data_IF_752999086909
#
_entry.id   IF_752999086909
#
_cell.length_a   1.000
_cell.length_b   1.000
_cell.length_c   1.000
_cell.angle_alpha   90.00
_cell.angle_beta   90.00
_cell.angle_gamma   90.00
#
_symmetry.space_group_name_H-M   'P 1'
#
loop_
_entity.id
_entity.type
_entity.pdbx_description
1 polymer ?
#
# COMPACT_ATOMS: atom_id res chain seq x y z
N UNK A 1 -14.70 -55.89 -7.39
CA UNK A 1 -14.44 -55.28 -7.07
C UNK A 1 -14.76 -54.20 -7.37
N UNK A 2 -14.34 -53.18 -6.41
CA UNK A 2 -14.85 -52.45 -6.70
C UNK A 2 -13.91 -51.70 -6.19
N UNK A 3 -13.83 -50.53 -6.32
CA UNK A 3 -12.45 -50.01 -6.43
C UNK A 3 -13.37 -48.48 -5.37
N UNK A 4 -12.69 -48.25 -4.88
CA UNK A 4 -13.32 -47.47 -3.79
C UNK A 4 -12.49 -46.07 -4.51
N UNK A 5 -13.55 -45.41 -4.81
CA UNK A 5 -12.86 -44.02 -5.19
C UNK A 5 -13.03 -43.47 -4.43
N UNK A 6 -11.58 -43.69 -3.79
CA UNK A 6 -11.61 -42.51 -2.84
C UNK A 6 -11.37 -41.46 -2.56
N UNK A 7 -11.87 -40.16 -2.87
CA UNK A 7 -11.38 -39.29 -2.73
C UNK A 7 -10.68 -38.56 -2.21
N UNK A 8 -9.74 -37.32 -2.26
CA UNK A 8 -9.07 -37.12 -1.50
C UNK A 8 -9.18 -35.70 -0.99
N UNK A 9 -10.54 -35.46 -1.31
CA UNK A 9 -11.30 -34.61 -0.70
C UNK A 9 -10.48 -34.03 0.86
N UNK A 10 -9.59 -34.23 1.71
CA UNK A 10 -9.13 -33.95 3.05
C UNK A 10 -7.94 -32.95 2.36
N UNK A 11 -7.46 -33.56 1.20
CA UNK A 11 -6.30 -32.66 0.93
C UNK A 11 -6.77 -31.21 0.43
N UNK A 12 -7.94 -31.13 -0.84
CA UNK A 12 -8.25 -29.80 -0.48
C UNK A 12 -9.08 -29.13 0.47
N UNK A 13 -9.14 -29.48 1.60
CA UNK A 13 -9.56 -28.81 2.81
C UNK A 13 -8.19 -28.65 3.80
N UNK A 14 -7.06 -29.29 3.61
CA UNK A 14 -6.05 -28.76 4.52
C UNK A 14 -5.09 -27.58 3.37
N UNK A 15 -5.46 -27.47 1.82
CA UNK A 15 -4.89 -26.52 1.32
C UNK A 15 -5.33 -25.22 1.83
N UNK A 16 -6.49 -25.08 1.62
CA UNK A 16 -7.67 -24.49 1.89
C UNK A 16 -7.17 -23.38 3.33
N UNK A 17 -6.85 -24.60 4.39
CA UNK A 17 -6.92 -24.07 5.92
C UNK A 17 -5.53 -22.79 5.81
N UNK A 18 -4.28 -23.33 4.92
CA UNK A 18 -3.30 -22.81 4.55
C UNK A 18 -2.96 -21.21 3.95
N UNK A 19 -4.04 -21.68 3.01
CA UNK A 19 -4.07 -20.23 2.07
C UNK A 19 -5.16 -19.03 2.73
N UNK A 20 -6.32 -19.89 4.08
CA UNK A 20 -6.98 -18.70 4.09
C UNK A 20 -6.70 -17.76 5.05
N UNK A 21 -6.20 -16.23 4.53
CA UNK A 21 -5.71 -15.37 5.24
C UNK A 21 -7.42 -14.96 5.77
N UNK A 22 -7.47 -13.90 6.77
CA UNK A 22 -8.60 -13.37 7.45
C UNK A 22 -8.49 -12.06 6.31
N UNK A 23 -9.41 -11.35 5.81
CA UNK A 23 -10.13 -10.22 4.76
C UNK A 23 -9.19 -8.90 5.65
N UNK A 24 -9.43 -9.33 7.27
CA UNK A 24 -8.69 -8.13 8.29
C UNK A 24 -7.44 -8.23 8.01
N UNK A 25 -6.50 -9.50 7.82
CA UNK A 25 -4.86 -9.25 7.55
C UNK A 25 -4.77 -8.65 6.35
N UNK A 26 -5.31 -9.18 5.37
CA UNK A 26 -5.34 -8.70 3.76
C UNK A 26 -5.29 -7.55 3.92
N UNK A 27 -6.37 -6.81 4.34
CA UNK A 27 -6.13 -5.47 4.19
C UNK A 27 -5.29 -4.84 4.98
N UNK A 28 -5.05 -5.07 6.10
CA UNK A 28 -3.83 -4.43 7.15
C UNK A 28 -1.98 -4.62 6.45
N UNK A 29 -2.49 -5.69 5.45
CA UNK A 29 -1.09 -6.04 4.62
C UNK A 29 -1.01 -5.02 3.57
N UNK A 30 -2.17 -4.38 3.00
CA UNK A 30 -2.32 -3.66 2.01
C UNK A 30 -1.88 -2.52 2.45
N UNK A 31 -2.41 -1.77 3.67
CA UNK A 31 -2.01 -0.88 4.47
C UNK A 31 -1.21 -0.66 4.53
N UNK A 32 0.19 -1.17 4.91
CA UNK A 32 1.06 -1.49 4.93
C UNK A 32 1.88 -1.25 3.60
N UNK A 33 1.53 -2.15 2.66
CA UNK A 33 2.14 -1.81 1.64
C UNK A 33 2.13 -0.58 0.75
N UNK A 34 1.47 0.18 1.35
CA UNK A 34 0.89 2.10 0.74
C UNK A 34 2.04 2.35 1.75
N UNK A 35 2.29 1.90 2.39
CA UNK A 35 3.44 2.75 3.80
C UNK A 35 4.89 2.88 2.53
N UNK A 36 5.82 1.39 2.59
CA UNK A 36 6.46 1.15 1.94
C UNK A 36 6.86 1.43 0.44
N UNK A 37 5.59 2.00 0.12
CA UNK A 37 6.11 2.70 -1.26
C UNK A 37 6.50 4.09 -1.85
N UNK A 38 6.92 4.57 -0.36
CA UNK A 38 8.00 5.98 -0.18
C UNK A 38 9.44 5.56 -0.35
N UNK A 39 10.13 5.80 -1.01
CA UNK A 39 11.53 5.18 -1.42
C UNK A 39 12.31 6.50 -0.86
N UNK A 40 12.44 6.59 0.62
CA UNK A 40 13.01 7.99 1.25
C UNK A 40 14.39 7.85 1.10
N UNK A 41 15.02 6.65 1.46
CA UNK A 41 17.03 6.47 1.80
C UNK A 41 16.93 7.07 0.22
N UNK A 42 16.09 6.27 -1.20
CA UNK A 42 16.76 6.83 -2.25
C UNK A 42 16.30 8.08 -2.91
N UNK A 43 15.16 8.50 -2.58
CA UNK A 43 15.39 10.26 -2.75
C UNK A 43 16.24 11.03 -1.74
N UNK A 44 16.87 10.57 -1.13
CA UNK A 44 18.25 11.45 -0.37
C UNK A 44 19.05 11.28 -0.96
N UNK A 45 19.00 9.78 -1.30
CA UNK A 45 21.25 9.69 -2.04
C UNK A 45 20.73 10.72 -3.05
N UNK A 46 19.79 10.02 -4.28
CA UNK A 46 19.47 10.92 -5.75
C UNK A 46 19.43 12.08 -5.43
N UNK A 47 18.80 13.05 -4.37
CA UNK A 47 18.70 14.35 -4.63
C UNK A 47 19.63 15.24 -3.86
N UNK A 48 20.15 14.68 -3.11
CA UNK A 48 21.40 15.15 -1.45
C UNK A 48 20.40 16.46 -1.05
N UNK A 49 19.71 16.10 -0.31
CA UNK A 49 18.76 17.63 -0.28
C UNK A 49 19.61 18.37 0.58
N UNK A 50 19.25 19.87 0.70
CA UNK A 50 19.62 21.11 1.37
C UNK A 50 18.88 20.82 2.91
N UNK A 51 19.12 21.58 3.76
CA UNK A 51 18.77 21.80 5.06
C UNK A 51 17.13 21.93 5.49
N UNK A 52 16.90 22.98 4.24
CA UNK A 52 15.45 23.52 4.17
C UNK A 52 14.78 22.26 3.16
N UNK A 53 15.06 21.33 2.06
CA UNK A 53 14.56 20.52 2.03
C UNK A 53 14.40 19.41 2.79
N UNK A 54 15.10 19.16 3.60
CA UNK A 54 15.35 17.69 4.33
C UNK A 54 13.71 17.93 5.17
N UNK A 55 14.19 19.69 5.63
CA UNK A 55 12.67 19.89 6.38
C UNK A 55 11.60 19.53 5.71
N UNK A 56 11.60 19.76 4.88
CA UNK A 56 10.15 19.34 3.71
C UNK A 56 10.01 18.24 3.69
N UNK A 57 11.05 17.47 3.19
CA UNK A 57 11.26 15.87 3.33
C UNK A 57 10.82 14.83 4.36
N UNK A 58 10.88 15.75 5.43
CA UNK A 58 10.28 15.23 6.81
C UNK A 58 9.15 15.56 7.06
N UNK A 59 9.00 16.38 6.71
CA UNK A 59 7.49 16.51 6.95
C UNK A 59 6.37 15.65 5.99
N UNK A 60 6.90 15.90 4.71
CA UNK A 60 6.32 15.04 3.60
C UNK A 60 6.19 13.32 4.27
N UNK A 61 7.23 13.04 4.79
CA UNK A 61 7.93 12.02 5.52
C UNK A 61 6.46 11.37 6.65
N UNK A 62 6.40 12.24 7.49
CA UNK A 62 5.46 12.36 8.46
C UNK A 62 4.05 11.89 8.02
N UNK A 63 3.74 12.92 7.30
CA UNK A 63 2.43 13.31 6.63
C UNK A 63 1.96 11.61 5.54
N UNK A 64 3.10 10.92 4.79
CA UNK A 64 3.00 9.80 4.22
C UNK A 64 2.96 8.64 5.12
N UNK A 65 3.45 8.51 6.32
CA UNK A 65 3.40 7.28 7.58
C UNK A 65 1.48 7.56 8.01
N UNK A 66 1.31 8.74 7.82
CA UNK A 66 -0.37 8.69 8.49
C UNK A 66 -1.01 7.72 7.22
N UNK A 67 -1.06 7.66 5.95
CA UNK A 67 -2.01 7.50 5.31
C UNK A 67 -2.36 5.62 5.45
N UNK A 68 -1.28 4.90 5.92
CA UNK A 68 -1.47 3.19 6.23
C UNK A 68 -2.22 3.36 7.96
N UNK A 69 -2.05 4.57 8.18
CA UNK A 69 -3.33 3.96 9.40
C UNK A 69 -4.63 4.89 9.49
N UNK A 70 -4.61 5.42 8.39
CA UNK A 70 -5.92 5.83 8.29
C UNK A 70 -6.89 4.56 7.36
N UNK A 71 -5.76 3.77 6.41
CA UNK A 71 -5.90 2.35 5.89
C UNK A 71 -6.76 1.75 6.75
N UNK A 72 -5.66 1.20 8.04
CA UNK A 72 -5.85 0.44 8.73
C UNK A 72 -7.28 0.65 9.82
N UNK A 73 -7.64 1.58 9.64
CA UNK A 73 -8.72 2.17 10.38
C UNK A 73 -10.24 1.69 9.46
N UNK A 74 -9.79 0.96 8.16
CA UNK A 74 -10.96 1.16 7.34
C UNK A 74 -10.96 -0.46 7.26
N UNK A 75 -9.98 -1.36 8.53
CA UNK A 75 -10.27 -3.01 7.62
C UNK A 75 -11.40 -3.02 8.65
N UNK A 76 -12.28 -3.91 8.42
CA UNK A 76 -13.01 -4.28 9.51
C UNK A 76 -12.69 -5.62 10.26
N UNK A 77 -13.26 -6.31 11.35
CA UNK A 77 -12.42 -7.65 11.62
C UNK A 77 -12.93 -8.71 10.87
N UNK A 78 -14.10 -8.63 10.36
CA UNK A 78 -14.85 -9.37 9.37
C UNK A 78 -15.46 -8.79 8.21
N UNK A 79 -15.36 -9.47 7.21
CA UNK A 79 -15.53 -9.03 5.97
C UNK A 79 -17.32 -8.90 5.82
N UNK A 80 -18.26 -7.98 5.65
CA UNK A 80 -19.38 -8.38 5.32
C UNK A 80 -19.89 -9.16 4.58
N UNK A 81 -21.17 -10.01 5.12
CA UNK A 81 -21.91 -11.28 4.41
C UNK A 81 -22.61 -10.23 3.54
N UNK A 82 -23.30 -9.10 3.26
CA UNK A 82 -24.21 -8.74 2.23
C UNK A 82 -23.19 -8.02 1.34
N UNK A 83 -23.41 -8.70 0.11
CA UNK A 83 -22.79 -7.21 -1.30
C UNK A 83 -22.72 -5.74 -0.69
N UNK A 84 -23.75 -5.38 -0.34
CA UNK A 84 -24.35 -4.04 0.35
C UNK A 84 -23.37 -3.25 1.14
N UNK A 85 -22.62 -4.10 2.48
CA UNK A 85 -21.71 -4.21 3.26
C UNK A 85 -20.50 -4.22 2.78
N UNK A 86 -20.17 -5.26 1.74
CA UNK A 86 -18.78 -5.13 1.09
C UNK A 86 -18.94 -3.71 0.34
N UNK A 87 -19.59 -3.21 -0.69
CA UNK A 87 -19.36 -1.89 -0.91
C UNK A 87 -19.14 -0.71 -0.01
N UNK A 88 -19.84 -0.87 0.48
CA UNK A 88 -19.48 0.01 2.33
C UNK A 88 -18.31 -0.07 3.27
N UNK A 89 -17.73 -1.05 2.61
CA UNK A 89 -16.24 -1.30 3.11
C UNK A 89 -15.25 -0.65 2.23
N UNK A 90 -15.85 -0.87 1.15
CA UNK A 90 -14.84 0.05 -0.65
C UNK A 90 -14.73 1.03 -0.27
N UNK A 91 -16.18 1.32 -0.22
CA UNK A 91 -16.01 3.25 -0.18
C UNK A 91 -15.33 3.82 1.32
N UNK A 92 -15.61 3.37 2.33
CA UNK A 92 -14.75 3.46 3.83
C UNK A 92 -13.26 3.49 3.00
N UNK A 93 -12.67 2.69 2.46
CA UNK A 93 -11.56 2.51 2.18
C UNK A 93 -11.19 3.42 1.01
N UNK A 94 -11.79 4.14 0.25
CA UNK A 94 -11.73 4.74 -1.03
C UNK A 94 -11.67 6.19 -0.37
N UNK A 95 -12.42 6.12 0.69
CA UNK A 95 -12.25 7.82 1.07
C UNK A 95 -11.04 7.90 2.25
N UNK A 96 -10.45 6.77 2.62
CA UNK A 96 -9.51 7.29 3.80
C UNK A 96 -8.49 6.87 2.40
N UNK A 97 -8.10 6.39 1.23
CA UNK A 97 -7.01 6.47 0.46
C UNK A 97 -7.43 8.20 -0.22
N UNK A 98 -8.33 8.75 -0.24
CA UNK A 98 -8.17 10.01 -0.80
C UNK A 98 -7.77 10.93 -0.19
N UNK A 99 -8.53 10.75 1.21
CA UNK A 99 -8.09 11.53 2.67
C UNK A 99 -6.51 11.53 2.66
N UNK A 100 -5.84 10.48 2.63
CA UNK A 100 -4.22 10.19 2.55
C UNK A 100 -3.72 10.67 1.59
N UNK A 101 -4.05 10.83 0.27
CA UNK A 101 -3.56 11.78 -1.42
C UNK A 101 -3.95 12.86 -0.75
N UNK A 102 -4.94 13.69 0.26
CA UNK A 102 -5.28 14.82 0.19
C UNK A 102 -3.78 15.72 1.30
N UNK A 103 -3.95 14.69 1.98
CA UNK A 103 -2.90 15.56 3.33
C UNK A 103 -1.52 15.46 2.42
N UNK A 104 -1.50 14.19 1.77
CA UNK A 104 0.04 13.81 1.82
C UNK A 104 0.74 15.08 0.37
N UNK A 105 -0.08 15.43 -0.97
CA UNK A 105 -0.52 15.84 -1.66
C UNK A 105 0.32 17.78 -1.65
N UNK A 106 -0.16 18.35 -0.82
CA UNK A 106 1.09 19.37 -0.15
C UNK A 106 2.00 19.39 0.36
N UNK A 107 2.46 18.39 1.09
CA UNK A 107 3.45 18.23 1.54
C UNK A 107 4.73 17.43 0.31
N UNK A 108 4.04 16.90 -0.47
CA UNK A 108 4.92 16.33 -1.91
C UNK A 108 5.11 17.69 -2.46
N UNK A 109 3.88 18.76 -2.61
CA UNK A 109 4.39 19.88 -3.67
C UNK A 109 5.18 20.83 -3.32
N UNK A 110 4.87 20.90 -1.97
CA UNK A 110 6.03 22.09 -1.38
C UNK A 110 7.30 20.83 -1.58
N UNK A 111 7.89 20.14 -1.14
CA UNK A 111 9.08 19.28 -1.01
C UNK A 111 9.35 19.37 -2.75
N UNK A 112 8.95 18.91 -3.78
CA UNK A 112 9.18 19.19 -4.81
C UNK A 112 9.29 20.54 -5.66
N UNK A 113 8.64 21.52 -5.17
CA UNK A 113 8.92 23.08 -5.58
C UNK A 113 10.10 23.23 -5.12
N UNK A 114 10.07 23.10 -4.31
CA UNK A 114 11.36 22.94 -3.17
C UNK A 114 12.90 22.89 -3.86
N UNK A 115 12.89 22.10 -4.76
CA UNK A 115 14.26 21.48 -5.65
C UNK A 115 14.70 21.98 -6.51
N UNK A 116 15.69 22.07 -7.14
CA UNK A 116 16.15 22.97 -8.12
C UNK A 116 16.19 21.71 -9.51
N UNK A 117 16.41 22.19 -10.65
CA UNK A 117 16.11 21.59 -12.02
C UNK A 117 16.22 20.47 -12.44
N UNK A 118 17.60 20.39 -11.91
CA UNK A 118 18.84 19.16 -11.35
C UNK A 118 18.26 18.23 -10.92
N UNK A 119 17.52 18.27 -9.23
CA UNK A 119 16.96 17.86 -8.37
C UNK A 119 15.86 17.23 -9.03
N UNK A 120 14.80 17.84 -9.59
CA UNK A 120 13.56 17.29 -10.00
C UNK A 120 13.65 16.34 -11.28
N UNK A 121 15.02 16.49 -11.89
CA UNK A 121 15.00 15.60 -12.99
C UNK A 121 15.66 14.19 -12.24
N UNK A 122 16.24 14.23 -11.29
CA UNK A 122 16.79 13.23 -10.51
C UNK A 122 15.57 12.45 -10.07
N UNK A 123 14.73 13.60 -9.24
CA UNK A 123 13.47 12.68 -8.71
C UNK A 123 12.57 12.68 -9.37
N UNK A 124 11.84 12.79 -10.42
CA UNK A 124 11.11 12.18 -11.84
C UNK A 124 11.83 10.79 -12.36
N UNK A 125 13.17 10.45 -12.20
CA UNK A 125 14.13 9.66 -12.69
C UNK A 125 13.82 8.01 -11.65
N UNK A 126 13.55 8.93 -10.60
CA UNK A 126 13.11 7.50 -9.68
C UNK A 126 11.90 6.74 -9.54
N UNK A 127 11.83 5.20 -9.75
CA UNK A 127 11.35 4.31 -9.54
C UNK A 127 10.64 4.03 -8.99
N UNK A 128 8.87 4.05 -8.77
CA UNK A 128 8.53 3.40 -7.41
C UNK A 128 9.73 1.64 -7.52
N UNK A 129 9.40 0.77 -6.75
CA UNK A 129 9.98 -0.46 -6.72
C UNK A 129 9.04 -0.88 -7.50
N UNK A 130 9.40 -1.83 -8.40
CA UNK A 130 8.72 -2.17 -9.20
C UNK A 130 8.26 -3.61 -8.58
N UNK A 131 6.84 -3.91 -8.84
CA UNK A 131 6.65 -5.37 -8.20
C UNK A 131 7.47 -6.35 -9.16
N UNK A 132 7.79 -7.25 -9.25
CA UNK A 132 8.39 -8.42 -9.84
C UNK A 132 7.25 -8.51 -10.64
N UNK A 133 7.58 -8.55 -11.75
CA UNK A 133 6.84 -8.58 -13.17
C UNK A 133 6.22 -10.50 -13.14
N UNK A 134 5.13 -9.88 -12.80
CA UNK A 134 4.35 -11.70 -12.44
C UNK A 134 3.48 -12.33 -13.78
N UNK A 135 3.97 -11.18 -14.84
CA UNK A 135 3.12 -11.89 -16.27
C UNK A 135 4.13 -12.07 -16.93
N UNK A 136 4.09 -13.70 -17.42
CA UNK A 136 4.89 -14.00 -17.97
C UNK A 136 4.45 -14.58 -18.83
N UNK A 137 4.04 -14.54 -19.10
CA UNK A 137 3.42 -14.86 -20.51
C UNK A 137 3.55 -15.90 -20.67
#
# INVERSE_FOLDING_TARGET
MRVGSEQPTARVGARNRQTLVSSAEICRAQALGYSTAFPEQEIERSIQPTEAQKAALDELRTVATKGPDLLKDTCPSEMPSTPTGRLAVVEARLNAMLEAVKTERPAMDKFYNSLSNEQKARFNALRPPQQPNRHRG
#
